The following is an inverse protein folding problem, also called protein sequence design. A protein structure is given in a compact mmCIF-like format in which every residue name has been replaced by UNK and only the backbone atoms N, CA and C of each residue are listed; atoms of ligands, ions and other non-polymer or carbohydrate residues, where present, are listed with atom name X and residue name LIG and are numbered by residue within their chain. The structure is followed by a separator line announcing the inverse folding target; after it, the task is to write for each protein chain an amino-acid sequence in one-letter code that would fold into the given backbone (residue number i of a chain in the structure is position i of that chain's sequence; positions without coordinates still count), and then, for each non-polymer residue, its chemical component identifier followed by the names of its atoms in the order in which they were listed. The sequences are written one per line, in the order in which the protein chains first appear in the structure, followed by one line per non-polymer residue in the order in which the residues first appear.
data_IF_529613200171
#
_entry.id   IF_529613200171
#
_cell.length_a   1.000
_cell.length_b   1.000
_cell.length_c   1.000
_cell.angle_alpha   90.00
_cell.angle_beta   90.00
_cell.angle_gamma   90.00
#
_symmetry.space_group_name_H-M   'P 1'
#
loop_
_entity.id
_entity.type
_entity.pdbx_description
1 polymer ?
#
# COMPACT_ATOMS: atom_id res chain seq x y z
N UNK A 1 -10.70 -8.24 -23.16
CA UNK A 1 -9.12 -8.62 -22.15
C UNK A 1 -9.45 -8.05 -20.92
N UNK A 2 -9.47 -8.74 -20.17
CA UNK A 2 -9.41 -7.48 -18.33
C UNK A 2 -7.95 -6.95 -18.39
N UNK A 3 -7.81 -6.47 -18.03
CA UNK A 3 -6.43 -5.85 -17.65
C UNK A 3 -6.37 -6.31 -15.79
N UNK A 4 -4.76 -6.70 -15.79
CA UNK A 4 -4.94 -7.07 -14.20
C UNK A 4 -5.00 -5.86 -13.08
N UNK A 5 -5.58 -5.77 -11.97
CA UNK A 5 -4.76 -4.76 -11.30
C UNK A 5 -4.09 -4.20 -10.89
N UNK A 6 -3.45 -3.10 -10.92
CA UNK A 6 -2.10 -3.12 -10.54
C UNK A 6 -1.79 -2.63 -8.69
N UNK A 7 -1.21 -3.72 -8.06
CA UNK A 7 -0.91 -3.37 -7.00
C UNK A 7 1.05 -2.49 -6.61
N UNK A 8 1.07 -1.32 -6.10
CA UNK A 8 2.19 -1.21 -5.58
C UNK A 8 2.38 -1.26 -4.03
N UNK A 9 3.54 -2.03 -3.68
CA UNK A 9 4.13 -2.17 -2.42
C UNK A 9 5.40 -1.68 -2.37
N UNK A 10 4.92 -0.37 -1.27
CA UNK A 10 6.33 0.19 -0.36
C UNK A 10 6.36 -0.06 0.67
N UNK A 11 7.77 -1.17 0.73
CA UNK A 11 7.95 -1.28 2.35
C UNK A 11 9.62 -1.63 1.87
N UNK A 12 10.60 -1.15 2.99
CA UNK A 12 12.15 -1.90 2.94
C UNK A 12 12.42 -3.26 3.63
N UNK A 13 11.17 -3.92 3.93
CA UNK A 13 11.50 -5.22 4.31
C UNK A 13 11.15 -6.32 3.43
N UNK A 14 12.12 -6.87 3.24
CA UNK A 14 12.17 -7.73 1.79
C UNK A 14 11.62 -9.03 2.46
N UNK A 15 11.50 -9.43 3.12
CA UNK A 15 10.55 -10.91 3.67
C UNK A 15 9.11 -10.18 3.37
N UNK A 16 8.52 -9.31 4.08
CA UNK A 16 7.49 -8.73 3.98
C UNK A 16 7.02 -8.34 2.20
N UNK A 17 7.50 -7.97 1.44
CA UNK A 17 7.32 -7.73 0.20
C UNK A 17 7.21 -9.07 -0.57
N UNK A 18 8.11 -10.21 -0.45
CA UNK A 18 7.85 -11.28 -0.90
C UNK A 18 6.77 -11.75 -0.71
N UNK A 19 6.29 -12.25 0.90
CA UNK A 19 5.10 -12.32 1.63
C UNK A 19 3.78 -12.15 0.50
N UNK A 20 4.01 -10.73 0.81
CA UNK A 20 2.74 -10.28 0.25
C UNK A 20 2.83 -9.90 -1.46
N UNK A 21 3.55 -10.38 -1.66
CA UNK A 21 3.98 -10.34 -3.64
C UNK A 21 3.67 -11.50 -4.09
N UNK A 22 3.63 -12.64 -3.33
CA UNK A 22 3.53 -14.07 -3.69
C UNK A 22 1.84 -14.42 -3.39
N UNK A 23 1.55 -13.88 -2.66
CA UNK A 23 -0.13 -13.98 -2.05
C UNK A 23 -0.67 -13.27 -3.10
N UNK A 24 -0.35 -11.75 -3.39
CA UNK A 24 -1.31 -11.21 -4.26
C UNK A 24 -0.82 -11.78 -5.98
N UNK A 25 -0.01 -12.30 -6.11
CA UNK A 25 0.15 -12.91 -7.56
C UNK A 25 -0.80 -13.94 -7.95
N UNK A 26 -0.78 -14.56 -6.76
CA UNK A 26 -1.91 -15.65 -7.12
C UNK A 26 -3.44 -14.84 -6.87
N UNK A 27 -3.76 -14.27 -6.40
CA UNK A 27 -4.83 -13.45 -6.75
C UNK A 27 -5.11 -12.67 -8.04
N UNK A 28 -4.20 -13.25 -8.98
CA UNK A 28 -4.26 -12.53 -10.17
C UNK A 28 -3.60 -10.53 -10.08
N UNK A 29 -2.88 -10.45 -9.79
CA UNK A 29 -2.90 -8.57 -9.35
C UNK A 29 -1.46 -8.84 -10.20
N UNK A 30 -1.26 -7.58 -10.57
CA UNK A 30 0.03 -7.13 -11.29
C UNK A 30 0.57 -6.64 -10.19
N UNK A 31 1.85 -6.51 -9.87
CA UNK A 31 2.61 -6.25 -8.23
C UNK A 31 3.46 -5.47 -8.74
N UNK A 32 3.90 -4.51 -8.37
CA UNK A 32 4.90 -3.03 -8.65
C UNK A 32 5.89 -3.31 -7.29
N UNK A 33 6.73 -3.19 -6.57
CA UNK A 33 7.49 -2.86 -5.74
C UNK A 33 8.62 -1.96 -5.72
N UNK A 34 8.43 -1.04 -4.86
CA UNK A 34 9.35 0.23 -4.34
C UNK A 34 10.11 0.00 -2.76
N UNK A 35 11.28 0.35 -2.09
CA UNK A 35 11.59 -0.05 -1.12
C UNK A 35 12.09 1.08 -0.27
N UNK A 36 11.57 2.40 -1.28
CA UNK A 36 11.79 3.27 -0.34
C UNK A 36 10.44 4.33 -0.67
N UNK A 37 10.07 5.63 0.08
CA UNK A 37 8.99 6.64 -0.20
C UNK A 37 9.64 7.05 -1.69
N UNK A 38 10.31 7.64 -1.97
CA UNK A 38 10.77 8.12 -2.92
C UNK A 38 10.53 7.59 -4.11
N UNK A 39 10.96 6.44 -4.50
CA UNK A 39 10.73 4.94 -5.09
C UNK A 39 9.49 4.73 -5.47
N UNK A 40 8.46 4.69 -4.53
CA UNK A 40 7.06 4.40 -4.41
C UNK A 40 6.40 5.58 -4.84
N UNK A 41 6.45 6.68 -4.80
CA UNK A 41 6.22 8.23 -4.91
C UNK A 41 5.94 8.46 -6.53
N UNK A 42 7.55 7.67 -7.05
CA UNK A 42 7.78 7.94 -8.52
C UNK A 42 6.95 6.85 -9.27
N UNK A 43 6.71 5.27 -8.83
CA UNK A 43 6.10 4.53 -9.34
C UNK A 43 4.60 4.77 -9.28
N UNK A 44 4.22 5.29 -8.12
CA UNK A 44 2.94 5.41 -8.38
C UNK A 44 1.95 6.75 -9.22
N UNK A 45 3.31 7.93 -9.73
CA UNK A 45 3.13 9.14 -10.47
C UNK A 45 2.70 8.44 -12.00
N UNK A 46 4.02 7.17 -12.40
CA UNK A 46 3.86 6.90 -13.67
C UNK A 46 3.09 4.99 -13.75
N UNK A 47 2.83 4.58 -13.11
CA UNK A 47 1.83 3.34 -13.22
C UNK A 47 0.31 3.51 -12.92
N UNK A 48 0.26 4.22 -11.92
CA UNK A 48 -1.05 4.96 -11.52
C UNK A 48 -1.76 3.74 -10.97
N UNK A 49 -1.16 2.83 -10.09
CA UNK A 49 -1.94 1.31 -9.68
C UNK A 49 -3.61 1.70 -8.98
N UNK A 50 -4.04 0.74 -8.73
CA UNK A 50 -5.70 0.95 -8.13
C UNK A 50 -5.44 0.41 -6.59
N UNK A 51 -4.41 -0.32 -6.25
CA UNK A 51 -4.30 -0.35 -4.61
C UNK A 51 -2.57 -0.23 -4.15
N UNK A 52 -2.86 0.57 -3.50
CA UNK A 52 -1.42 0.95 -2.73
C UNK A 52 -1.02 -0.15 -1.40
N UNK A 53 -0.13 -0.56 -0.83
CA UNK A 53 0.09 -0.76 0.34
C UNK A 53 1.44 -0.26 0.83
N UNK A 54 1.63 0.88 1.71
CA UNK A 54 2.35 1.56 2.10
C UNK A 54 2.98 1.55 3.65
N UNK A 55 4.28 1.51 3.71
CA UNK A 55 4.62 1.14 4.80
C UNK A 55 5.00 2.00 5.68
N UNK A 56 4.80 2.42 7.29
CA UNK A 56 5.02 3.48 7.64
C UNK A 56 6.38 4.27 7.91
N UNK A 57 7.22 3.05 7.99
CA UNK A 57 8.32 3.38 8.36
C UNK A 57 9.51 3.27 7.16
N UNK A 58 9.65 3.88 6.73
CA UNK A 58 10.72 3.73 5.35
C UNK A 58 12.00 4.61 5.34
N UNK A 59 13.34 4.02 5.24
CA UNK A 59 14.43 4.34 5.31
C UNK A 59 14.33 6.34 4.98
N UNK A 60 14.09 6.49 4.31
CA UNK A 60 13.49 8.16 3.53
C UNK A 60 12.91 8.93 3.93
N UNK A 61 11.68 8.14 4.66
CA UNK A 61 10.56 9.10 5.84
C UNK A 61 10.02 8.21 6.34
N UNK A 62 8.26 9.26 6.92
CA UNK A 62 7.30 8.44 7.21
C UNK A 62 6.00 8.24 5.92
N UNK A 63 5.68 6.87 5.65
CA UNK A 63 4.48 6.61 4.94
C UNK A 63 3.36 7.53 5.00
N UNK A 64 3.18 7.99 6.10
CA UNK A 64 1.78 8.82 7.19
C UNK A 64 2.15 10.15 6.75
N UNK A 65 3.27 10.66 6.17
CA UNK A 65 3.29 12.38 5.79
C UNK A 65 2.42 12.15 4.14
N UNK A 66 2.69 11.09 3.57
CA UNK A 66 1.84 10.95 2.02
C UNK A 66 0.45 10.26 2.23
N UNK A 67 -0.13 10.26 3.34
CA UNK A 67 -1.23 9.58 3.22
C UNK A 67 -2.49 11.12 2.45
N UNK A 68 -1.97 11.85 2.99
CA UNK A 68 -3.09 13.31 2.75
C UNK A 68 -2.80 13.55 1.29
N UNK A 69 -1.87 13.32 0.93
CA UNK A 69 -1.35 13.94 -0.51
C UNK A 69 -1.58 12.85 -1.47
N UNK A 70 -1.89 11.31 -1.06
CA UNK A 70 -2.01 10.41 -1.91
C UNK A 70 -3.29 10.27 -2.18
N UNK A 71 -4.47 10.45 -0.93
CA UNK A 71 -5.56 10.38 -1.03
C UNK A 71 -6.50 11.48 -1.86
N UNK A 72 -5.41 12.37 -1.62
CA UNK A 72 -6.57 13.86 -2.40
C UNK A 72 -5.73 13.68 -3.91
N UNK A 73 -4.84 13.47 -4.50
CA UNK A 73 -4.31 12.98 -5.81
C UNK A 73 -4.86 11.81 -6.25
N UNK A 74 -5.21 10.85 -5.71
CA UNK A 74 -5.80 10.00 -6.52
C UNK A 74 -7.19 9.18 -5.57
N UNK A 75 -7.97 10.07 -5.56
CA UNK A 75 -9.23 9.98 -4.98
C UNK A 75 -9.62 8.69 -5.24
N UNK A 76 -9.75 7.89 -6.17
CA UNK A 76 -10.17 6.65 -6.69
C UNK A 76 -9.50 5.29 -6.18
N UNK A 77 -8.07 5.55 -5.63
CA UNK A 77 -6.97 4.38 -5.23
C UNK A 77 -7.22 4.31 -4.14
N UNK A 78 -7.00 2.57 -3.70
CA UNK A 78 -7.25 2.20 -2.26
C UNK A 78 -5.82 2.25 -1.72
N UNK A 79 -5.90 3.21 -0.43
CA UNK A 79 -4.45 2.95 -0.33
C UNK A 79 -4.33 2.38 1.05
N UNK A 80 -3.47 1.28 1.70
CA UNK A 80 -3.73 0.61 2.83
C UNK A 80 -2.26 1.02 3.50
N UNK A 81 -2.49 1.43 4.51
CA UNK A 81 -1.37 1.78 5.32
C UNK A 81 -0.81 1.06 6.12
N UNK A 82 0.68 0.76 6.24
CA UNK A 82 0.97 -0.91 6.95
C UNK A 82 1.75 0.17 8.45
N UNK A 83 1.53 -0.72 9.81
CA UNK A 83 2.29 0.31 10.78
C UNK A 83 2.54 -0.67 11.91
N UNK A 84 3.67 -0.67 12.32
CA UNK A 84 4.03 -1.92 13.50
C UNK A 84 3.35 -1.08 14.71
N UNK A 85 3.02 0.02 14.55
CA UNK A 85 2.04 1.05 16.07
C UNK A 85 0.54 0.78 15.12
N UNK A 86 0.14 1.13 16.40
CA UNK A 86 -1.33 1.91 16.13
C UNK A 86 -1.21 3.43 16.12
N UNK A 87 -1.64 3.79 15.00
CA UNK A 87 -2.01 5.32 15.04
C UNK A 87 -3.45 5.86 15.00
N UNK A 88 -3.66 6.64 16.18
CA UNK A 88 -4.45 6.66 16.39
C UNK A 88 -5.38 7.91 15.04
N UNK A 89 -5.96 7.57 13.87
CA UNK A 89 -6.10 8.09 13.29
C UNK A 89 -7.67 8.49 13.10
N UNK A 90 -7.99 9.57 12.91
CA UNK A 90 -9.14 9.91 12.71
C UNK A 90 -9.76 9.95 10.69
N UNK A 91 -10.30 9.12 10.51
CA UNK A 91 -10.44 8.62 8.68
C UNK A 91 -11.41 9.18 7.97
N UNK A 92 -11.67 10.69 8.60
CA UNK A 92 -12.87 11.23 7.99
C UNK A 92 -12.32 12.41 7.25
N UNK A 93 -10.84 11.78 6.51
CA UNK A 93 -10.69 12.01 4.99
C UNK A 93 -10.79 11.59 4.16
N UNK A 94 -10.75 10.43 4.19
CA UNK A 94 -11.04 9.12 2.91
C UNK A 94 -11.67 8.02 2.94
N UNK A 95 -12.76 7.85 1.88
CA UNK A 95 -13.43 6.73 2.39
C UNK A 95 -12.40 5.65 1.78
N UNK A 96 -11.41 5.81 1.23
CA UNK A 96 -10.23 4.34 0.22
C UNK A 96 -9.21 4.36 1.31
N UNK A 97 -9.16 5.18 2.38
CA UNK A 97 -7.79 4.75 3.32
C UNK A 97 -8.26 3.63 3.85
N UNK A 98 -7.45 2.75 4.11
CA UNK A 98 -7.15 1.56 5.62
C UNK A 98 -5.99 1.24 5.94
N UNK A 99 -5.86 1.37 7.37
CA UNK A 99 -4.51 0.85 8.13
C UNK A 99 -4.65 -0.73 8.78
N UNK A 100 -3.87 -1.17 8.73
CA UNK A 100 -3.27 -2.47 8.93
C UNK A 100 -2.26 -2.51 10.02
N UNK A 101 -2.33 -3.29 11.21
CA UNK A 101 -0.93 -3.45 11.86
C UNK A 101 -0.04 -4.59 11.54
N UNK A 102 1.36 -4.37 11.65
CA UNK A 102 1.61 -5.85 11.32
C UNK A 102 1.99 -6.59 12.41
N UNK A 103 2.57 -7.66 12.30
CA UNK A 103 2.34 -8.49 10.72
C UNK A 103 0.66 -8.06 10.65
N UNK A 104 0.71 -8.50 8.96
CA UNK A 104 -0.17 -8.40 8.45
C UNK A 104 -0.69 -10.22 8.24
N UNK A 105 -1.99 -9.92 8.80
CA UNK A 105 -3.23 -11.23 8.92
C UNK A 105 -3.51 -11.36 7.31
N UNK A 106 -3.20 -12.58 6.69
CA UNK A 106 -3.48 -12.45 5.04
C UNK A 106 -4.83 -12.55 4.91
N UNK A 107 -5.76 -13.66 6.51
CA UNK A 107 -6.76 -13.83 5.93
C UNK A 107 -7.74 -13.01 5.94
N UNK A 108 -7.40 -11.83 6.89
CA UNK A 108 -7.90 -10.35 7.09
C UNK A 108 -8.10 -9.98 5.68
N UNK A 109 -7.22 -9.91 5.02
CA UNK A 109 -6.89 -9.19 3.63
C UNK A 109 -7.49 -9.86 2.29
N UNK A 110 -7.83 -11.50 2.84
CA UNK A 110 -8.59 -11.70 1.61
C UNK A 110 -9.69 -11.53 1.96
N UNK A 111 -10.39 -11.16 3.45
CA UNK A 111 -12.14 -10.71 2.77
C UNK A 111 -11.89 -9.42 2.86
N UNK A 112 -11.14 -9.13 2.81
CA UNK A 112 -11.08 -6.93 2.38
C UNK A 112 -11.22 -7.12 0.36
N UNK A 113 -9.47 -7.75 0.10
CA UNK A 113 -9.72 -7.92 -1.67
C UNK A 113 -11.01 -8.63 -2.03
#
# INVERSE_FOLDING_TARGET
MKQKRKVLIIDDEVDFCFLLKTYLTKKNYEILLANTLDEGMQILQSEAPDIVFLDNNLPDGLGWDKVEFICSSYPAMELNLISAYQYPYNSSASHHLKIWEKPLDLRRLDQYL
#
